data_IF_211841534658
#
_entry.id   IF_211841534658
#
_cell.length_a   1.000
_cell.length_b   1.000
_cell.length_c   1.000
_cell.angle_alpha   90.00
_cell.angle_beta   90.00
_cell.angle_gamma   90.00
#
_symmetry.space_group_name_H-M   'P 1'
#
loop_
_entity.id
_entity.type
_entity.pdbx_description
1 polymer ?
#
# COMPACT_ATOMS: atom_id res chain seq x y z
N UNK A 1 -26.14 52.48 -52.69
CA UNK A 1 -24.70 52.48 -51.88
C UNK A 1 -25.45 52.88 -50.64
N UNK A 2 -25.75 51.40 -50.01
CA UNK A 2 -25.62 51.45 -47.97
C UNK A 2 -25.11 49.84 -47.47
N UNK A 3 -23.94 49.98 -47.40
CA UNK A 3 -23.44 48.58 -46.35
C UNK A 3 -24.16 47.64 -45.40
N UNK A 4 -23.98 46.96 -45.19
CA UNK A 4 -24.34 45.94 -44.10
C UNK A 4 -24.57 44.68 -43.74
N UNK A 5 -23.09 43.90 -43.52
CA UNK A 5 -23.30 42.38 -43.25
C UNK A 5 -23.48 42.58 -41.97
N UNK A 6 -23.95 41.50 -41.33
CA UNK A 6 -24.26 41.10 -39.92
C UNK A 6 -23.13 40.45 -39.32
N UNK A 7 -23.33 40.00 -38.02
CA UNK A 7 -21.91 39.54 -37.15
C UNK A 7 -22.87 38.76 -36.14
N UNK A 8 -23.45 37.35 -36.23
CA UNK A 8 -23.33 36.94 -34.58
C UNK A 8 -22.51 36.19 -34.74
N UNK A 9 -21.83 36.33 -33.25
CA UNK A 9 -20.81 35.71 -32.48
C UNK A 9 -21.87 33.99 -31.63
N UNK A 10 -21.87 33.19 -31.59
CA UNK A 10 -21.46 32.17 -30.38
C UNK A 10 -20.72 31.28 -30.00
N UNK A 11 -20.15 31.70 -29.14
CA UNK A 11 -19.16 31.54 -28.65
C UNK A 11 -19.44 29.95 -27.80
N UNK A 12 -19.59 28.57 -27.94
CA UNK A 12 -20.10 27.36 -27.24
C UNK A 12 -19.32 27.64 -26.43
N UNK A 13 -19.56 27.75 -24.74
CA UNK A 13 -18.64 27.32 -23.95
C UNK A 13 -19.92 26.15 -23.17
N UNK A 14 -18.31 25.06 -23.16
CA UNK A 14 -19.23 23.92 -22.65
C UNK A 14 -18.74 23.50 -21.71
N UNK A 15 -18.89 24.16 -20.34
CA UNK A 15 -18.78 23.49 -19.40
C UNK A 15 -19.61 22.63 -18.45
N UNK A 16 -18.95 21.19 -18.41
CA UNK A 16 -19.38 20.02 -17.83
C UNK A 16 -19.12 20.36 -16.55
N UNK A 17 -19.47 20.82 -15.85
CA UNK A 17 -19.62 20.51 -14.23
C UNK A 17 -19.71 19.29 -13.37
N UNK A 18 -19.12 18.55 -12.50
CA UNK A 18 -19.94 17.54 -12.10
C UNK A 18 -19.05 16.32 -12.39
N UNK A 19 -17.89 15.94 -11.54
CA UNK A 19 -17.68 14.77 -11.20
C UNK A 19 -17.29 14.81 -9.84
N UNK A 20 -18.22 13.85 -8.97
CA UNK A 20 -17.31 13.86 -7.75
C UNK A 20 -15.75 13.30 -7.62
N UNK A 21 -15.33 13.90 -6.57
CA UNK A 21 -13.85 13.80 -6.59
C UNK A 21 -13.16 12.06 -6.60
N UNK A 22 -12.95 11.00 -7.75
CA UNK A 22 -12.53 10.26 -7.89
C UNK A 22 -11.66 10.04 -6.99
N UNK A 23 -11.46 8.97 -5.96
CA UNK A 23 -9.90 8.51 -5.22
C UNK A 23 -8.71 9.02 -5.92
N UNK A 24 -7.55 9.39 -5.13
CA UNK A 24 -5.99 9.41 -5.79
C UNK A 24 -5.61 8.45 -6.79
N UNK A 25 -5.82 8.77 -7.91
CA UNK A 25 -5.44 7.82 -9.01
C UNK A 25 -4.56 7.69 -8.84
N UNK A 26 -3.33 6.61 -8.41
CA UNK A 26 -2.04 6.27 -8.38
C UNK A 26 -1.06 7.38 -8.83
N UNK A 27 0.43 7.22 -8.81
CA UNK A 27 1.19 8.53 -8.85
C UNK A 27 0.97 9.61 -9.94
N UNK A 28 1.11 10.69 -10.25
CA UNK A 28 1.24 12.03 -10.95
C UNK A 28 2.06 12.26 -12.21
N UNK A 29 2.09 12.03 -12.79
CA UNK A 29 3.51 12.45 -13.96
C UNK A 29 2.99 13.01 -15.31
N UNK A 30 2.92 14.61 -14.63
CA UNK A 30 1.74 15.68 -15.92
C UNK A 30 3.25 16.46 -16.37
N UNK A 31 2.48 16.63 -17.86
CA UNK A 31 3.89 17.65 -18.34
C UNK A 31 2.83 18.39 -19.05
N UNK A 32 3.46 19.59 -19.24
CA UNK A 32 2.61 21.23 -20.16
C UNK A 32 2.71 20.67 -21.80
N UNK A 33 1.44 21.12 -22.26
CA UNK A 33 1.54 21.30 -23.90
C UNK A 33 1.34 22.67 -24.13
N UNK A 34 1.62 22.66 -25.70
CA UNK A 34 2.04 24.15 -25.88
C UNK A 34 3.74 24.07 -26.15
N UNK A 35 4.85 23.23 -25.94
CA UNK A 35 5.91 24.13 -26.00
C UNK A 35 6.23 23.44 -27.29
N UNK A 36 7.52 23.95 -27.83
CA UNK A 36 8.30 24.96 -27.11
C UNK A 36 7.84 26.43 -27.16
N UNK A 37 8.70 26.97 -25.99
CA UNK A 37 8.47 28.54 -26.15
C UNK A 37 9.46 29.04 -26.24
N UNK A 38 9.40 30.37 -27.09
CA UNK A 38 10.64 31.19 -27.46
C UNK A 38 10.55 31.92 -25.96
N UNK A 39 11.75 32.14 -25.70
CA UNK A 39 12.38 33.21 -24.44
C UNK A 39 12.72 34.66 -25.19
N UNK A 40 12.47 35.27 -25.73
CA UNK A 40 13.09 36.78 -26.48
C UNK A 40 13.01 37.70 -25.40
N UNK A 41 14.40 38.06 -24.82
CA UNK A 41 13.97 39.25 -23.62
C UNK A 41 13.65 40.63 -24.09
N UNK A 42 13.46 41.63 -23.40
CA UNK A 42 12.67 41.44 -21.93
C UNK A 42 11.35 40.43 -22.34
N UNK A 43 11.29 39.00 -21.18
CA UNK A 43 10.55 38.27 -21.77
C UNK A 43 10.31 37.81 -20.17
N UNK A 44 8.83 37.82 -19.17
CA UNK A 44 8.95 37.12 -18.71
C UNK A 44 7.53 35.75 -19.09
N UNK A 45 8.05 34.52 -19.45
CA UNK A 45 7.32 33.23 -19.78
C UNK A 45 6.55 32.74 -19.26
N UNK A 46 5.66 32.01 -18.99
CA UNK A 46 5.03 30.95 -18.02
C UNK A 46 4.80 30.06 -18.99
N UNK A 47 4.59 28.80 -18.38
CA UNK A 47 3.89 27.76 -18.73
C UNK A 47 3.07 26.62 -17.90
N UNK A 48 2.55 26.13 -18.05
CA UNK A 48 1.44 25.32 -17.08
C UNK A 48 0.90 24.15 -16.64
N UNK A 49 0.57 23.60 -16.05
CA UNK A 49 0.66 22.09 -15.87
C UNK A 49 -1.05 22.02 -15.07
N UNK A 50 -2.01 21.53 -15.92
CA UNK A 50 -3.01 21.07 -15.41
C UNK A 50 -3.34 19.82 -14.08
N UNK A 51 -2.99 19.55 -13.29
CA UNK A 51 -3.08 18.20 -12.52
C UNK A 51 -4.79 18.36 -12.21
N UNK A 52 -4.96 16.89 -12.60
CA UNK A 52 -6.37 16.44 -12.32
C UNK A 52 -7.00 15.54 -11.08
N UNK A 53 -6.01 15.12 -10.26
CA UNK A 53 -5.71 13.95 -9.74
C UNK A 53 -6.12 15.33 -8.32
N UNK A 54 -7.23 14.56 -7.14
CA UNK A 54 -7.20 15.19 -5.83
C UNK A 54 -5.99 14.22 -5.09
N UNK A 55 -5.65 14.89 -3.99
CA UNK A 55 -4.90 14.76 -2.59
C UNK A 55 -4.84 16.17 -2.48
N UNK A 56 -3.51 16.02 -1.23
CA UNK A 56 -2.42 17.16 -0.72
C UNK A 56 -1.27 16.50 -0.97
N UNK A 57 -0.15 17.30 -0.75
CA UNK A 57 0.56 17.01 -0.52
C UNK A 57 1.16 17.22 0.63
N UNK A 58 2.06 16.03 1.15
CA UNK A 58 2.09 15.64 2.64
C UNK A 58 3.37 14.20 2.53
N UNK A 59 2.96 13.68 4.28
CA UNK A 59 3.95 12.51 4.16
C UNK A 59 2.71 11.32 4.74
N UNK A 60 1.13 11.48 4.94
CA UNK A 60 0.46 10.28 5.55
C UNK A 60 0.32 9.33 4.52
N UNK A 61 0.18 8.47 4.71
CA UNK A 61 -0.99 7.29 3.62
C UNK A 61 -2.16 8.29 2.73
N UNK A 62 -2.08 7.91 1.86
CA UNK A 62 -2.77 8.87 1.02
C UNK A 62 -2.82 10.01 0.35
N UNK A 63 -1.77 10.62 0.78
CA UNK A 63 -1.10 12.04 0.65
C UNK A 63 -0.36 11.78 -1.00
N UNK A 64 0.49 12.96 -1.51
CA UNK A 64 1.45 12.65 -2.63
C UNK A 64 2.62 13.17 -1.82
N UNK A 65 3.81 12.66 -2.48
CA UNK A 65 5.10 12.79 -2.04
C UNK A 65 5.45 13.38 -3.97
N UNK A 66 5.84 14.78 -3.30
CA UNK A 66 6.62 15.92 -4.83
C UNK A 66 7.84 14.77 -4.66
N UNK A 67 8.42 14.37 -5.71
CA UNK A 67 9.41 13.49 -6.59
C UNK A 67 10.53 14.76 -6.99
N UNK A 68 9.73 15.13 -8.09
CA UNK A 68 10.60 15.72 -8.95
C UNK A 68 9.65 17.00 -9.82
N UNK A 69 10.62 18.33 -10.25
CA UNK A 69 10.11 18.70 -11.78
C UNK A 69 11.30 18.92 -12.44
N UNK A 70 10.80 19.01 -13.60
CA UNK A 70 11.62 18.20 -14.86
C UNK A 70 11.49 19.49 -16.03
N UNK A 71 12.59 20.15 -16.56
CA UNK A 71 12.26 20.78 -17.47
C UNK A 71 13.28 20.94 -19.07
N UNK A 72 13.30 21.16 -19.55
CA UNK A 72 14.17 20.98 -20.76
C UNK A 72 14.05 22.26 -21.49
N UNK A 73 15.78 22.89 -21.53
CA UNK A 73 15.72 24.45 -21.03
C UNK A 73 16.89 24.46 -21.98
N UNK A 74 16.93 25.82 -22.68
CA UNK A 74 18.08 26.25 -24.20
C UNK A 74 18.27 27.69 -23.55
N UNK A 75 19.52 28.47 -23.45
CA UNK A 75 19.28 29.60 -23.49
C UNK A 75 21.12 29.79 -24.22
N UNK A 76 20.85 31.35 -24.56
CA UNK A 76 21.97 31.61 -25.13
C UNK A 76 23.16 32.28 -24.01
N UNK A 77 22.15 32.58 -22.57
CA UNK A 77 22.80 33.28 -21.62
C UNK A 77 21.84 32.88 -20.35
N UNK A 78 22.47 32.10 -19.12
CA UNK A 78 21.64 31.66 -17.91
C UNK A 78 21.79 32.06 -16.54
N UNK A 79 22.60 33.13 -16.92
CA UNK A 79 22.81 33.47 -15.26
C UNK A 79 21.92 34.51 -14.75
N UNK A 80 20.97 35.04 -15.40
CA UNK A 80 19.86 36.41 -15.14
C UNK A 80 18.67 35.65 -14.64
N UNK A 81 18.62 34.35 -15.09
CA UNK A 81 17.56 33.77 -14.92
C UNK A 81 16.84 33.06 -14.02
N UNK A 82 15.46 33.75 -13.54
CA UNK A 82 14.97 33.34 -12.18
C UNK A 82 13.66 32.78 -12.45
N UNK A 83 13.95 31.11 -11.92
CA UNK A 83 12.72 30.08 -12.55
C UNK A 83 12.28 30.03 -11.17
N UNK A 84 10.93 30.04 -11.13
CA UNK A 84 10.09 29.95 -10.35
C UNK A 84 8.71 28.80 -10.12
N UNK A 85 8.69 28.24 -9.76
CA UNK A 85 7.28 27.25 -9.40
C UNK A 85 6.27 27.90 -8.44
N UNK A 86 5.05 27.84 -8.70
CA UNK A 86 4.09 28.57 -8.14
C UNK A 86 2.64 27.14 -8.04
N UNK A 87 2.70 26.90 -6.70
CA UNK A 87 1.19 25.66 -6.99
C UNK A 87 -0.17 26.76 -7.49
N UNK A 88 -1.31 25.56 -7.45
CA UNK A 88 -2.48 26.57 -7.28
C UNK A 88 -3.18 26.71 -6.35
N UNK A 89 -2.43 26.60 -4.68
CA UNK A 89 -2.88 27.86 -4.30
C UNK A 89 -1.99 29.03 -3.99
N UNK A 90 -1.08 29.57 -5.26
CA UNK A 90 -0.53 30.26 -5.22
C UNK A 90 1.25 30.75 -4.20
N UNK A 91 1.48 29.71 -3.66
CA UNK A 91 2.53 29.36 -2.71
C UNK A 91 3.11 29.36 -4.15
N UNK A 92 4.40 29.85 -3.95
CA UNK A 92 5.86 29.66 -4.95
C UNK A 92 6.93 29.81 -4.54
N UNK A 93 7.91 28.53 -5.24
CA UNK A 93 9.23 28.50 -4.79
C UNK A 93 10.01 28.39 -5.46
N UNK A 94 11.43 29.49 -5.42
CA UNK A 94 12.43 29.69 -6.41
C UNK A 94 13.18 28.39 -6.59
N UNK A 95 12.83 27.77 -8.10
CA UNK A 95 13.99 26.52 -8.52
C UNK A 95 15.08 27.03 -8.74
N UNK A 96 15.20 28.72 -8.91
CA UNK A 96 16.55 28.53 -9.63
C UNK A 96 16.67 30.28 -9.39
N UNK A 97 17.51 31.07 -8.95
CA UNK A 97 17.76 32.73 -8.93
C UNK A 97 19.23 32.94 -9.34
N UNK A 98 20.32 32.04 -9.86
CA UNK A 98 21.54 32.39 -9.57
C UNK A 98 22.43 31.16 -10.53
N UNK A 99 22.24 31.40 -11.61
CA UNK A 99 22.82 30.48 -13.02
C UNK A 99 24.14 30.94 -12.79
N UNK A 100 24.96 30.72 -12.12
CA UNK A 100 26.70 31.04 -12.30
C UNK A 100 27.53 31.74 -13.70
N UNK A 101 28.63 32.29 -13.74
CA UNK A 101 29.15 33.30 -14.38
C UNK A 101 29.07 32.92 -15.67
N UNK A 102 28.08 33.45 -16.69
CA UNK A 102 28.08 33.35 -18.02
C UNK A 102 28.54 32.21 -18.88
N UNK A 103 27.30 32.04 -19.96
CA UNK A 103 27.51 30.87 -21.12
C UNK A 103 26.27 30.48 -21.47
N UNK A 104 26.42 30.31 -22.97
CA UNK A 104 25.07 29.30 -23.67
C UNK A 104 24.59 27.86 -22.71
N UNK A 105 23.79 28.19 -22.67
CA UNK A 105 23.28 26.43 -22.52
C UNK A 105 22.26 26.07 -23.50
N UNK A 106 23.24 25.25 -23.66
CA UNK A 106 22.20 24.08 -25.23
C UNK A 106 21.05 23.40 -24.17
N UNK A 107 20.23 22.99 -24.87
CA UNK A 107 18.92 22.14 -24.39
C UNK A 107 19.29 21.36 -23.58
N UNK A 108 18.90 21.73 -22.39
CA UNK A 108 19.57 20.20 -21.49
C UNK A 108 18.25 20.24 -20.56
N UNK A 109 18.03 18.84 -20.03
CA UNK A 109 16.86 18.56 -19.05
C UNK A 109 16.99 18.88 -17.51
N UNK A 110 16.92 19.95 -16.76
CA UNK A 110 16.96 20.33 -15.75
C UNK A 110 15.87 19.18 -14.83
N UNK A 111 16.57 18.70 -14.03
CA UNK A 111 15.59 17.96 -12.76
C UNK A 111 15.51 18.06 -10.96
N UNK A 112 14.99 18.84 -10.30
CA UNK A 112 14.69 19.54 -9.52
C UNK A 112 14.16 18.30 -8.49
N UNK A 113 14.80 18.03 -7.79
CA UNK A 113 14.44 17.09 -6.61
C UNK A 113 14.13 17.35 -5.02
N UNK A 114 13.38 16.85 -4.30
CA UNK A 114 12.79 16.92 -2.78
C UNK A 114 13.65 16.20 -2.52
N UNK A 115 15.16 16.39 -2.56
CA UNK A 115 16.94 15.74 -1.56
C UNK A 115 17.06 16.75 -0.82
N UNK A 116 17.36 16.54 0.14
CA UNK A 116 17.94 17.31 1.44
C UNK A 116 19.46 18.19 1.60
N UNK A 117 19.70 17.63 0.47
CA UNK A 117 20.87 18.39 0.16
C UNK A 117 21.46 18.57 -1.18
N UNK A 118 20.46 19.44 -2.20
CA UNK A 118 20.90 20.09 -3.34
C UNK A 118 21.20 19.14 -4.15
N UNK A 119 20.61 18.53 -4.63
CA UNK A 119 20.97 17.02 -5.68
C UNK A 119 20.34 17.54 -7.14
N UNK A 120 20.60 18.76 -7.69
CA UNK A 120 19.78 18.38 -9.20
C UNK A 120 20.91 16.86 -9.81
N UNK A 121 20.20 15.78 -10.11
CA UNK A 121 20.78 14.41 -10.30
C UNK A 121 20.53 14.04 -11.54
N UNK A 122 20.26 14.94 -12.27
CA UNK A 122 20.11 14.82 -14.13
C UNK A 122 20.31 15.93 -14.56
N UNK A 123 22.19 15.66 -15.00
CA UNK A 123 22.53 16.91 -16.05
C UNK A 123 23.42 16.30 -17.14
N UNK A 124 22.42 15.90 -18.46
CA UNK A 124 23.19 15.36 -19.76
C UNK A 124 23.81 16.35 -20.48
N UNK A 125 24.95 16.90 -20.11
CA UNK A 125 25.84 17.47 -20.77
C UNK A 125 26.88 18.86 -19.41
N UNK A 126 26.59 18.10 -18.46
CA UNK A 126 27.79 18.91 -17.41
C UNK A 126 26.90 20.69 -16.84
N UNK A 127 27.44 20.17 -15.27
CA UNK A 127 26.24 21.22 -14.68
C UNK A 127 26.50 23.03 -15.45
N UNK A 128 25.18 23.21 -14.75
CA UNK A 128 25.39 25.06 -15.22
C UNK A 128 26.37 25.51 -14.43
N UNK A 129 27.01 26.36 -15.21
CA UNK A 129 27.69 27.90 -14.72
C UNK A 129 28.16 27.42 -13.60
N UNK A 130 29.48 27.25 -12.60
CA UNK A 130 30.31 27.70 -11.49
C UNK A 130 28.79 28.67 -10.63
N UNK A 131 29.43 28.38 -9.46
CA UNK A 131 27.81 29.09 -8.17
C UNK A 131 27.13 29.28 -8.23
N UNK A 132 26.00 27.60 -9.18
CA UNK A 132 24.72 27.56 -8.81
C UNK A 132 24.00 27.14 -7.44
N UNK A 133 23.58 28.16 -6.78
CA UNK A 133 22.43 27.85 -6.04
C UNK A 133 21.66 27.16 -6.22
N UNK A 134 21.02 25.61 -5.93
CA UNK A 134 19.76 25.34 -6.00
C UNK A 134 19.12 26.09 -4.60
N UNK A 135 17.86 26.59 -5.10
CA UNK A 135 17.10 26.67 -3.98
C UNK A 135 15.56 25.47 -3.75
N UNK A 136 15.73 24.48 -4.63
CA UNK A 136 15.04 23.42 -5.16
C UNK A 136 15.55 21.99 -3.76
N UNK A 137 14.76 21.55 -3.76
CA UNK A 137 15.17 20.61 -2.14
C UNK A 137 14.51 20.71 -1.32
N UNK A 138 13.31 21.79 -1.26
CA UNK A 138 12.13 21.97 -0.34
C UNK A 138 10.62 21.82 -1.07
N UNK A 139 10.52 20.72 -2.08
CA UNK A 139 9.06 20.86 -2.71
C UNK A 139 8.14 20.29 -1.73
N UNK A 140 8.32 19.46 -0.98
CA UNK A 140 7.54 19.09 0.25
C UNK A 140 7.20 19.65 1.10
N UNK A 141 8.25 20.21 1.67
CA UNK A 141 8.15 21.54 2.74
C UNK A 141 7.38 22.62 2.65
N UNK A 142 7.78 23.03 1.30
CA UNK A 142 7.40 24.52 0.78
C UNK A 142 5.59 24.34 0.44
N UNK A 143 5.33 23.19 0.11
CA UNK A 143 3.70 22.98 -0.86
C UNK A 143 2.91 21.84 0.45
N UNK A 144 3.56 21.43 1.60
CA UNK A 144 3.20 20.94 2.19
C UNK A 144 1.51 20.97 2.97
N UNK A 145 0.59 20.22 2.73
CA UNK A 145 -0.69 20.55 3.22
C UNK A 145 -1.09 21.20 2.10
N UNK A 146 -0.71 21.43 0.66
CA UNK A 146 -1.25 22.33 -0.36
C UNK A 146 -1.85 21.05 -1.26
N UNK A 147 -3.11 21.21 -1.43
CA UNK A 147 -3.99 20.81 -2.76
C UNK A 147 -2.74 20.43 -3.88
N UNK A 148 -2.96 19.18 -4.59
CA UNK A 148 -2.43 18.88 -5.66
C UNK A 148 -3.21 19.17 -7.00
N UNK A 149 -4.26 19.05 -6.93
CA UNK A 149 -4.96 19.67 -8.01
C UNK A 149 -5.47 21.26 -8.20
N UNK A 150 -5.35 21.20 -9.91
CA UNK A 150 -5.31 22.82 -10.47
C UNK A 150 -3.82 23.05 -11.10
N UNK A 151 -3.88 24.34 -11.74
CA UNK A 151 -2.55 24.90 -12.31
C UNK A 151 -1.64 25.19 -11.62
N UNK A 152 -0.83 24.09 -11.82
CA UNK A 152 0.78 24.70 -11.61
C UNK A 152 1.45 25.23 -12.53
N UNK A 153 1.85 26.25 -12.56
CA UNK A 153 2.83 27.46 -13.26
C UNK A 153 4.18 27.47 -13.09
N UNK A 154 4.89 27.31 -14.19
CA UNK A 154 6.51 27.38 -14.41
C UNK A 154 6.28 28.89 -14.45
N UNK A 155 7.68 30.02 -14.18
CA UNK A 155 7.62 30.93 -14.51
C UNK A 155 9.13 31.16 -14.74
N UNK A 156 9.33 31.31 -15.96
CA UNK A 156 11.07 31.64 -16.31
C UNK A 156 11.23 33.77 -16.35
N UNK A 157 11.48 34.24 -15.91
CA UNK A 157 12.44 35.12 -15.57
C UNK A 157 13.54 35.52 -15.86
N UNK A 158 13.33 36.58 -17.32
CA UNK A 158 14.73 36.69 -18.33
C UNK A 158 15.03 38.32 -17.98
N UNK A 159 15.93 38.85 -17.07
CA UNK A 159 15.55 39.94 -16.17
C UNK A 159 16.10 41.13 -16.82
N UNK A 160 17.55 40.72 -17.96
CA UNK A 160 18.38 41.16 -18.94
C UNK A 160 18.35 42.05 -19.80
N UNK A 161 18.27 42.98 -20.14
CA UNK A 161 18.05 43.77 -21.36
C UNK A 161 18.64 43.30 -22.76
N UNK A 162 19.52 42.27 -22.76
CA UNK A 162 20.63 42.54 -23.48
C UNK A 162 20.45 41.09 -24.94
N UNK A 163 19.36 40.71 -24.90
CA UNK A 163 18.78 39.79 -26.09
C UNK A 163 18.90 38.43 -26.10
N UNK A 164 19.27 37.63 -25.51
CA UNK A 164 19.53 36.30 -25.67
C UNK A 164 18.54 35.40 -25.10
N UNK A 165 18.24 35.34 -26.75
CA UNK A 165 17.17 34.09 -27.09
C UNK A 165 17.25 32.94 -26.62
N UNK A 166 16.84 32.16 -26.06
CA UNK A 166 16.24 31.06 -25.24
C UNK A 166 14.78 30.10 -25.71
N UNK A 167 15.04 28.36 -25.72
CA UNK A 167 13.46 28.09 -25.46
C UNK A 167 13.20 26.87 -24.34
N UNK A 168 11.99 27.13 -24.08
CA UNK A 168 11.47 26.04 -22.95
C UNK A 168 10.93 24.68 -23.88
N UNK A 169 11.57 23.63 -23.71
CA UNK A 169 10.96 22.58 -24.47
C UNK A 169 10.60 21.75 -24.23
N UNK A 170 10.20 21.25 -22.78
CA UNK A 170 9.48 20.36 -21.72
C UNK A 170 9.26 21.01 -20.84
N UNK A 171 8.26 21.24 -19.84
CA UNK A 171 8.35 20.85 -18.43
C UNK A 171 6.78 19.92 -18.04
N UNK A 172 7.25 19.37 -16.91
CA UNK A 172 6.78 18.32 -16.48
C UNK A 172 6.86 18.28 -14.70
N UNK A 173 5.87 17.48 -14.29
CA UNK A 173 6.18 17.53 -12.61
C UNK A 173 5.80 15.89 -12.50
N UNK A 174 6.52 15.48 -11.53
CA UNK A 174 6.27 13.99 -11.10
C UNK A 174 5.96 14.11 -9.47
N UNK A 175 4.72 13.32 -9.20
CA UNK A 175 4.57 12.99 -7.36
C UNK A 175 3.93 11.85 -6.93
N UNK A 176 4.43 11.18 -6.43
CA UNK A 176 4.08 9.55 -5.80
C UNK A 176 3.05 10.07 -4.59
N UNK A 177 1.76 8.43 -5.05
CA UNK A 177 1.25 8.70 -4.27
C UNK A 177 1.71 7.74 -3.08
N UNK A 178 1.48 8.20 -1.98
CA UNK A 178 2.32 7.56 -0.79
C UNK A 178 0.86 6.59 -0.21
N UNK A 179 1.33 4.84 -0.57
CA UNK A 179 0.78 3.92 -0.21
C UNK A 179 0.68 3.20 1.20
N UNK A 180 1.49 3.43 1.82
CA UNK A 180 2.12 2.65 3.18
C UNK A 180 3.41 3.34 3.75
N UNK A 181 3.12 4.18 4.76
CA UNK A 181 4.17 4.99 5.81
C UNK A 181 4.07 4.41 7.37
N UNK A 182 5.00 3.25 7.03
CA UNK A 182 4.84 2.67 9.04
C UNK A 182 5.47 1.38 8.71
N UNK A 183 6.68 1.17 9.36
CA UNK A 183 7.24 -0.18 9.79
C UNK A 183 6.36 -0.82 9.88
N UNK A 184 6.11 -2.81 9.50
CA UNK A 184 5.11 -4.02 9.84
C UNK A 184 5.37 -3.54 10.98
N UNK A 185 3.76 -4.05 11.69
CA UNK A 185 4.35 -4.38 12.68
C UNK A 185 4.70 -6.00 13.49
N UNK A 186 4.98 -6.57 15.08
CA UNK A 186 5.48 -7.32 15.53
C UNK A 186 4.23 -7.86 15.85
N UNK A 187 4.67 -9.14 15.80
CA UNK A 187 3.25 -10.24 16.65
C UNK A 187 4.12 -11.20 17.37
N UNK A 188 3.96 -11.30 18.40
CA UNK A 188 4.28 -12.82 19.17
C UNK A 188 3.00 -13.58 19.44
N UNK A 189 3.58 -14.83 18.89
CA UNK A 189 2.99 -15.77 19.02
C UNK A 189 2.33 -16.52 20.25
N UNK A 190 1.14 -17.17 21.04
CA UNK A 190 1.30 -17.77 21.54
C UNK A 190 2.41 -18.80 21.72
N UNK A 191 2.28 -19.78 22.78
CA UNK A 191 2.83 -21.47 22.35
C UNK A 191 2.07 -22.22 22.24
N UNK A 192 2.45 -23.56 21.52
CA UNK A 192 1.67 -24.56 21.37
C UNK A 192 0.75 -24.90 22.69
N UNK A 193 -0.30 -25.61 22.43
CA UNK A 193 -1.58 -25.60 23.43
C UNK A 193 -1.92 -26.89 23.43
N UNK A 194 -1.78 -28.10 24.99
CA UNK A 194 -2.10 -29.17 24.66
C UNK A 194 -3.45 -29.37 25.64
N UNK A 195 -4.51 -29.92 25.68
CA UNK A 195 -5.01 -29.63 26.52
C UNK A 195 -5.81 -31.02 26.14
N UNK A 196 -7.10 -31.38 27.18
CA UNK A 196 -7.54 -33.11 26.84
C UNK A 196 -9.03 -32.63 26.29
N UNK A 197 -9.62 -33.36 25.80
CA UNK A 197 -11.01 -33.72 25.50
C UNK A 197 -12.35 -32.83 26.50
N UNK A 198 -12.70 -32.35 26.47
CA UNK A 198 -14.28 -31.74 27.74
C UNK A 198 -14.96 -33.78 28.17
N UNK A 199 -15.47 -33.77 29.02
CA UNK A 199 -15.72 -34.49 29.41
C UNK A 199 -16.95 -34.85 28.32
N UNK A 200 -17.04 -35.87 27.84
CA UNK A 200 -18.49 -36.36 27.19
C UNK A 200 -18.78 -36.01 25.99
N UNK A 201 -17.76 -35.43 25.43
CA UNK A 201 -17.62 -35.18 24.00
C UNK A 201 -15.83 -34.68 23.05
N UNK A 202 -16.47 -34.68 21.79
CA UNK A 202 -14.83 -35.10 21.12
C UNK A 202 -13.97 -33.54 20.60
N UNK A 203 -14.11 -33.03 22.06
CA UNK A 203 -12.99 -31.68 21.93
C UNK A 203 -12.71 -30.69 23.09
N UNK A 204 -12.39 -29.87 23.09
CA UNK A 204 -12.04 -28.72 24.40
C UNK A 204 -12.29 -27.41 23.32
N UNK A 205 -12.51 -26.64 24.52
CA UNK A 205 -11.98 -25.17 24.25
C UNK A 205 -10.99 -24.72 24.58
N UNK A 206 -10.60 -24.33 23.83
CA UNK A 206 -8.99 -23.51 23.91
C UNK A 206 -8.90 -22.31 23.94
N UNK A 207 -8.66 -21.27 25.31
CA UNK A 207 -8.47 -19.47 25.07
C UNK A 207 -6.87 -19.39 24.79
N UNK A 208 -6.42 -18.23 24.42
CA UNK A 208 -5.44 -17.71 23.72
C UNK A 208 -5.21 -16.30 23.11
N UNK A 209 -3.90 -15.64 23.35
CA UNK A 209 -4.04 -14.46 23.48
C UNK A 209 -2.71 -14.23 22.83
N UNK A 210 -2.61 -13.69 21.65
CA UNK A 210 -1.25 -13.26 20.65
C UNK A 210 -1.02 -11.37 21.36
N UNK A 211 0.61 -11.13 21.29
CA UNK A 211 0.61 -9.70 21.39
C UNK A 211 1.27 -9.41 20.07
N UNK A 212 0.70 -8.24 20.16
CA UNK A 212 1.36 -6.99 18.61
C UNK A 212 1.69 -5.71 19.22
N UNK A 213 2.87 -5.45 18.89
CA UNK A 213 3.03 -4.08 18.63
C UNK A 213 3.98 -3.63 17.70
N UNK A 214 3.91 -2.29 17.75
CA UNK A 214 4.52 -1.78 16.41
C UNK A 214 4.89 -0.45 16.99
N UNK A 215 5.96 0.26 16.22
CA UNK A 215 6.93 1.38 16.91
C UNK A 215 5.88 2.40 16.96
N UNK A 216 4.99 2.94 15.35
CA UNK A 216 4.38 3.93 15.42
C UNK A 216 2.64 3.78 16.19
N UNK A 217 1.88 2.77 16.08
CA UNK A 217 0.34 2.66 16.67
C UNK A 217 1.04 2.38 18.38
N UNK A 218 2.19 1.33 18.63
CA UNK A 218 1.64 1.01 20.19
C UNK A 218 1.88 -0.50 20.39
N UNK A 219 0.65 -0.47 21.21
CA UNK A 219 0.15 -1.97 21.20
C UNK A 219 -1.20 -1.91 20.72
N UNK A 220 -1.34 -3.35 19.33
CA UNK A 220 -2.17 -3.30 18.75
C UNK A 220 -3.02 -4.45 18.97
N UNK A 221 -2.97 -5.53 20.01
CA UNK A 221 -2.87 -6.67 20.44
C UNK A 221 -4.64 -6.54 20.19
N UNK A 222 -5.50 -5.49 20.57
CA UNK A 222 -6.97 -5.67 20.11
C UNK A 222 -7.08 -6.00 19.40
N UNK A 223 -6.56 -5.86 18.02
CA UNK A 223 -7.10 -5.69 16.58
C UNK A 223 -6.77 -6.92 15.95
N UNK A 224 -5.44 -8.03 16.81
CA UNK A 224 -5.49 -9.37 16.41
C UNK A 224 -6.24 -10.32 16.00
N UNK A 225 -6.63 -10.88 14.95
CA UNK A 225 -7.84 -11.54 14.44
C UNK A 225 -7.27 -12.97 14.33
N UNK A 226 -7.96 -14.37 15.10
CA UNK A 226 -7.36 -15.61 15.19
C UNK A 226 -8.45 -16.39 14.46
N UNK A 227 -7.89 -17.22 13.47
CA UNK A 227 -8.37 -18.50 13.36
C UNK A 227 -8.12 -19.74 13.33
N UNK A 228 -9.11 -20.65 14.03
CA UNK A 228 -9.59 -20.57 14.34
C UNK A 228 -9.75 -19.50 15.65
N UNK A 229 -10.74 -18.86 16.31
CA UNK A 229 -10.85 -17.76 17.08
C UNK A 229 -10.59 -18.27 18.52
N UNK A 230 -10.33 -17.65 19.40
CA UNK A 230 -9.85 -17.97 20.70
C UNK A 230 -11.27 -18.07 21.46
N UNK A 231 -11.48 -19.12 22.38
CA UNK A 231 -12.82 -19.32 22.76
C UNK A 231 -13.33 -20.20 22.11
N UNK A 232 -12.50 -20.94 20.96
CA UNK A 232 -13.13 -21.74 20.32
C UNK A 232 -13.47 -23.48 20.84
N UNK A 233 -14.32 -23.48 20.11
CA UNK A 233 -14.05 -25.54 20.67
C UNK A 233 -13.16 -25.90 19.20
N UNK A 234 -12.17 -26.84 20.30
CA UNK A 234 -11.41 -27.34 18.99
C UNK A 234 -11.42 -29.02 18.96
N UNK A 235 -11.78 -29.66 17.87
CA UNK A 235 -11.55 -31.49 18.20
C UNK A 235 -10.83 -31.84 18.71
N UNK A 236 -10.56 -32.93 18.94
CA UNK A 236 -9.17 -33.83 19.46
C UNK A 236 -8.62 -33.89 18.04
N UNK A 237 -7.54 -34.36 17.98
CA UNK A 237 -6.68 -34.16 17.42
C UNK A 237 -5.57 -32.74 17.57
N UNK A 238 -4.55 -32.31 16.38
CA UNK A 238 -4.19 -31.07 16.30
C UNK A 238 -4.45 -30.33 14.73
N UNK A 239 -4.68 -29.12 15.73
CA UNK A 239 -5.28 -27.74 15.00
C UNK A 239 -4.87 -26.62 15.05
N UNK A 240 -3.88 -26.02 13.67
CA UNK A 240 -3.81 -25.38 13.35
C UNK A 240 -4.07 -24.04 13.37
N UNK A 241 -3.69 -22.84 14.47
CA UNK A 241 -4.44 -21.26 14.91
C UNK A 241 -3.46 -20.17 13.87
N UNK A 242 -3.83 -19.61 13.14
CA UNK A 242 -3.34 -18.39 12.61
C UNK A 242 -3.93 -17.26 13.16
N UNK A 243 -2.83 -16.40 13.33
CA UNK A 243 -3.14 -15.35 14.05
C UNK A 243 -2.80 -13.92 13.13
N UNK A 244 -3.85 -13.17 12.59
CA UNK A 244 -2.99 -11.56 11.87
C UNK A 244 -3.48 -10.83 12.39
N UNK A 245 -2.45 -9.47 12.03
CA UNK A 245 -2.49 -8.18 12.47
C UNK A 245 -2.34 -6.97 11.55
N UNK A 246 -3.16 -6.14 11.35
CA UNK A 246 -2.92 -5.13 10.31
C UNK A 246 -2.83 -3.44 11.38
N UNK A 247 -1.39 -2.85 11.15
CA UNK A 247 -1.57 -1.51 11.51
C UNK A 247 -2.21 -0.72 10.70
N UNK A 248 -2.20 0.74 11.72
CA UNK A 248 -3.42 1.98 10.65
C UNK A 248 -2.58 2.32 9.83
N UNK A 249 -1.37 2.13 9.13
CA UNK A 249 -0.26 1.80 7.86
C UNK A 249 -1.23 0.88 6.76
N UNK A 250 -1.58 -0.32 7.48
CA UNK A 250 -2.29 -0.96 5.92
C UNK A 250 -1.15 -2.33 6.09
N UNK A 251 0.06 -2.19 6.75
CA UNK A 251 0.88 -3.61 7.18
C UNK A 251 0.64 -4.65 7.76
N UNK A 252 0.14 -5.69 6.63
CA UNK A 252 0.11 -6.94 7.71
C UNK A 252 1.31 -8.12 8.05
N UNK A 253 1.05 -8.57 9.09
CA UNK A 253 2.02 -9.92 10.05
C UNK A 253 0.75 -10.96 10.18
N UNK A 254 1.43 -11.61 9.95
CA UNK A 254 1.33 -13.37 10.54
C UNK A 254 1.94 -14.31 11.79
N UNK A 255 1.45 -15.09 11.93
CA UNK A 255 2.27 -15.91 13.20
C UNK A 255 1.49 -17.20 13.20
N UNK A 256 1.95 -18.44 13.19
CA UNK A 256 1.01 -19.74 13.62
C UNK A 256 1.31 -20.34 15.21
N UNK A 257 0.52 -21.24 15.42
CA UNK A 257 0.77 -21.83 16.96
C UNK A 257 0.04 -23.17 16.79
N UNK A 258 -0.04 -24.13 17.44
CA UNK A 258 -0.59 -25.46 17.00
C UNK A 258 -1.25 -25.39 18.97
N UNK A 259 -2.56 -26.24 18.21
CA UNK A 259 -3.83 -26.50 19.70
C UNK A 259 -4.15 -27.92 19.31
N UNK A 260 -3.27 -29.16 20.42
CA UNK A 260 -3.45 -30.52 20.52
C UNK A 260 -4.32 -30.90 21.33
N UNK A 261 -5.75 -31.19 21.26
CA UNK A 261 -6.45 -31.88 21.76
C UNK A 261 -6.68 -33.27 21.97
N UNK A 262 -6.35 -33.83 23.50
CA UNK A 262 -5.85 -35.36 23.40
C UNK A 262 -7.34 -35.68 24.33
N UNK A 263 -7.68 -37.37 23.01
CA UNK A 263 -8.59 -37.73 24.22
C UNK A 263 -7.80 -38.50 24.89
N UNK A 264 -8.84 -38.70 26.38
CA UNK A 264 -8.29 -39.18 27.50
C UNK A 264 -9.37 -39.71 28.29
N UNK A 265 -10.99 -39.68 27.48
CA UNK A 265 -11.67 -40.44 28.16
C UNK A 265 -11.76 -41.67 28.13
N UNK A 266 -12.13 -42.46 28.73
CA UNK A 266 -12.02 -43.77 28.20
C UNK A 266 -13.43 -44.74 27.87
N UNK A 267 -13.49 -45.51 26.81
CA UNK A 267 -14.65 -45.91 26.15
C UNK A 267 -15.17 -46.51 27.10
N UNK A 268 -17.15 -46.44 26.90
CA UNK A 268 -17.69 -47.75 27.96
C UNK A 268 -18.05 -48.81 27.56
N UNK A 269 -18.08 -50.62 28.09
CA UNK A 269 -17.76 -51.72 27.43
C UNK A 269 -19.20 -51.56 27.78
N UNK A 270 -20.49 -52.26 26.97
CA UNK A 270 -21.54 -52.73 27.24
C UNK A 270 -21.78 -54.02 26.42
N UNK A 271 -21.90 -55.06 26.70
CA UNK A 271 -21.89 -56.66 26.57
C UNK A 271 -23.20 -57.30 26.76
N UNK A 272 -23.11 -57.70 25.58
CA UNK A 272 -24.83 -59.02 25.86
C UNK A 272 -24.04 -60.66 25.48
N UNK A 273 -25.00 -61.52 25.92
CA UNK A 273 -24.78 -62.57 26.37
C UNK A 273 -25.22 -63.14 24.58
N UNK A 274 -24.42 -64.03 23.67
CA UNK A 274 -25.26 -64.61 22.40
C UNK A 274 -24.86 -66.43 22.59
N UNK A 275 -25.81 -66.84 21.56
CA UNK A 275 -26.00 -68.12 21.75
C UNK A 275 -25.48 -68.62 20.30
N UNK A 276 -24.15 -69.50 20.17
CA UNK A 276 -23.67 -69.47 18.91
C UNK A 276 -23.38 -70.68 18.77
N UNK A 277 -24.20 -71.21 17.71
CA UNK A 277 -23.85 -72.80 17.04
C UNK A 277 -22.67 -72.97 16.12
N UNK A 278 -22.39 -74.10 16.72
CA UNK A 278 -21.08 -74.80 15.84
C UNK A 278 -21.10 -75.34 14.60
N UNK A 279 -19.86 -75.02 13.54
CA UNK A 279 -20.62 -75.35 12.07
C UNK A 279 -20.55 -77.27 12.36
N UNK A 280 -21.33 -77.61 11.43
CA UNK A 280 -21.83 -78.91 11.98
C UNK A 280 -20.54 -80.03 11.16
N UNK A 281 -19.91 -79.59 10.06
CA UNK A 281 -18.84 -80.21 9.79
C UNK A 281 -17.87 -79.84 10.52
N UNK A 282 -17.22 -78.80 10.70
CA UNK A 282 -16.03 -78.90 11.09
C UNK A 282 -15.70 -78.40 12.58
N UNK A 283 -17.01 -78.53 13.00
CA UNK A 283 -16.88 -78.28 15.19
C UNK A 283 -16.61 -77.08 15.00
N UNK A 284 -16.16 -76.26 14.94
CA UNK A 284 -15.77 -74.65 14.95
C UNK A 284 -17.20 -73.55 14.83
N UNK A 285 -16.41 -72.48 15.70
CA UNK A 285 -17.52 -71.26 15.76
C UNK A 285 -16.37 -70.00 15.93
N UNK A 286 -16.62 -68.83 14.99
CA UNK A 286 -16.19 -67.89 15.73
C UNK A 286 -17.18 -66.61 15.68
N UNK A 287 -16.84 -65.37 16.75
CA UNK A 287 -17.45 -64.47 17.06
C UNK A 287 -16.28 -63.23 17.39
N UNK A 288 -16.66 -62.19 16.78
CA UNK A 288 -16.35 -61.01 16.53
C UNK A 288 -16.63 -60.03 17.88
N UNK A 289 -15.78 -58.83 18.23
CA UNK A 289 -16.35 -57.93 19.43
C UNK A 289 -17.87 -57.58 19.21
N UNK A 290 -18.42 -56.79 17.79
CA UNK A 290 -19.45 -56.54 17.30
C UNK A 290 -20.54 -58.02 17.76
N UNK A 291 -20.69 -59.00 17.59
CA UNK A 291 -21.26 -59.92 18.22
C UNK A 291 -22.12 -59.76 19.32
N UNK A 292 -21.31 -59.41 20.36
CA UNK A 292 -21.49 -59.12 21.84
C UNK A 292 -21.62 -57.65 22.55
N UNK A 293 -21.47 -56.52 21.46
CA UNK A 293 -21.36 -55.49 21.87
C UNK A 293 -23.24 -55.36 22.17
N UNK A 294 -23.18 -54.72 23.02
CA UNK A 294 -24.54 -54.04 23.76
C UNK A 294 -25.11 -52.53 23.52
N UNK A 295 -24.46 -51.69 22.56
CA UNK A 295 -24.28 -50.27 22.56
C UNK A 295 -22.83 -49.54 23.50
N UNK A 296 -22.12 -50.42 23.39
CA UNK A 296 -20.59 -49.65 23.92
C UNK A 296 -20.78 -47.95 23.42
N UNK A 297 -19.58 -47.31 23.99
CA UNK A 297 -19.67 -46.04 23.41
C UNK A 297 -18.36 -45.47 24.45
N UNK A 298 -18.28 -44.68 23.49
CA UNK A 298 -17.29 -43.62 23.98
C UNK A 298 -17.41 -41.72 23.19
N UNK A 299 -16.76 -40.77 24.09
CA UNK A 299 -17.26 -39.88 23.54
C UNK A 299 -16.82 -39.51 21.90
N UNK A 300 -15.14 -39.67 21.66
CA UNK A 300 -14.92 -39.17 20.73
C UNK A 300 -14.80 -40.49 19.65
N UNK A 301 -15.52 -41.52 20.22
CA UNK A 301 -15.76 -43.26 19.20
C UNK A 301 -14.59 -43.98 19.65
N UNK A 302 -15.22 -45.10 19.69
CA UNK A 302 -14.30 -46.15 19.77
C UNK A 302 -13.56 -46.70 18.80
N UNK A 303 -12.01 -46.68 19.38
CA UNK A 303 -10.79 -47.23 18.57
C UNK A 303 -11.01 -48.46 18.75
N UNK A 304 -11.26 -49.42 19.11
CA UNK A 304 -10.85 -50.66 18.54
C UNK A 304 -11.95 -51.25 19.85
N UNK A 305 -12.46 -52.75 19.13
CA UNK A 305 -12.93 -53.87 19.90
C UNK A 305 -11.84 -55.14 19.95
N UNK A 306 -12.32 -55.95 21.37
CA UNK A 306 -11.23 -56.87 21.40
C UNK A 306 -11.84 -58.10 22.31
N UNK A 307 -11.85 -59.28 21.83
CA UNK A 307 -12.59 -59.98 22.65
C UNK A 307 -11.25 -60.89 23.73
N UNK A 308 -11.22 -61.75 24.46
CA UNK A 308 -10.40 -62.62 25.09
C UNK A 308 -10.31 -63.80 25.13
N UNK A 309 -11.96 -64.40 24.32
CA UNK A 309 -12.03 -65.83 23.69
C UNK A 309 -13.01 -65.28 22.31
N UNK A 310 -12.84 -65.80 20.98
CA UNK A 310 -13.22 -65.25 19.66
C UNK A 310 -13.26 -66.56 18.56
N UNK A 311 -13.08 -67.87 19.37
CA UNK A 311 -13.29 -69.49 18.50
C UNK A 311 -13.51 -70.45 19.45
N UNK A 312 -14.87 -71.22 19.17
CA UNK A 312 -15.14 -72.44 19.80
C UNK A 312 -15.02 -73.80 19.08
N UNK A 313 -14.83 -74.70 19.78
CA UNK A 313 -14.71 -76.00 19.52
C UNK A 313 -15.32 -76.77 20.09
#
# INVERSE_FOLDING_TARGET
MVHGYGGATGVFDLTVSGFPASAPGGDISECATGLPLGLDPPAIQTSTINVTETGVIGAASGDYNFDDVMFNFASGYANDLIITLTSPSNTSLVLSSRNGPGGSLPASTLTFTDSSGNAVTGWTGGAPLADYLPEGGLLNTVFAGEPVNGTWTLRIDDAFAWGDGGSLNSFCLNMSLITVVGNAPTIACPADITINNAVGTCGAVANFAGVAFDDEDGNISGDIIATPASGSTFPVGDTVVELSVTDSDGNTVTCNFMVTVVDNEAPVAVCQDITVDLDPVTGMATITGADVDNGSTDNCGIASMSLDVSSFD
#
